data_IF_743325826603
#
_entry.id   IF_743325826603
#
_cell.length_a   1.000
_cell.length_b   1.000
_cell.length_c   1.000
_cell.angle_alpha   90.00
_cell.angle_beta   90.00
_cell.angle_gamma   90.00
#
_symmetry.space_group_name_H-M   'P 1'
#
loop_
_entity.id
_entity.type
_entity.pdbx_description
1 polymer ?
#
# COMPACT_ATOMS: atom_id res chain seq x y z
N UNK A 1 -23.88 36.22 -2.18
CA UNK A 1 -23.68 35.05 -3.01
C UNK A 1 -22.82 35.06 -3.99
N UNK A 2 -22.02 34.02 -4.13
CA UNK A 2 -20.85 33.84 -4.97
C UNK A 2 -20.66 34.10 -6.30
N UNK A 3 -19.74 34.98 -7.06
CA UNK A 3 -20.27 34.84 -8.62
C UNK A 3 -20.68 33.29 -9.69
N UNK A 4 -21.46 33.56 -10.47
CA UNK A 4 -21.73 32.43 -11.17
C UNK A 4 -21.06 32.76 -12.37
N UNK A 5 -20.76 31.17 -13.12
CA UNK A 5 -19.82 31.39 -14.49
C UNK A 5 -21.06 32.22 -15.58
N UNK A 6 -21.76 32.21 -15.06
CA UNK A 6 -23.03 33.59 -16.38
C UNK A 6 -22.64 34.84 -15.78
N UNK A 7 -22.18 35.15 -14.62
CA UNK A 7 -22.07 36.27 -14.67
C UNK A 7 -20.39 37.03 -14.90
N UNK A 8 -19.72 35.70 -15.12
CA UNK A 8 -18.11 36.17 -16.06
C UNK A 8 -18.26 35.89 -17.68
N UNK A 9 -19.45 34.93 -17.81
CA UNK A 9 -19.59 35.64 -19.45
C UNK A 9 -20.97 35.94 -20.07
N UNK A 10 -21.56 37.26 -19.03
CA UNK A 10 -21.99 38.28 -19.26
C UNK A 10 -20.96 39.63 -19.46
N UNK A 11 -19.96 39.57 -18.36
CA UNK A 11 -19.22 40.26 -18.02
C UNK A 11 -17.97 40.42 -19.97
N UNK A 12 -17.79 39.29 -20.09
CA UNK A 12 -16.76 38.87 -21.06
C UNK A 12 -17.35 38.55 -22.49
N UNK A 13 -18.65 39.09 -22.49
CA UNK A 13 -19.33 39.91 -23.85
C UNK A 13 -19.38 38.40 -24.71
N UNK A 14 -19.72 36.81 -23.63
CA UNK A 14 -19.62 35.72 -24.66
C UNK A 14 -20.23 34.69 -23.99
N UNK A 15 -20.45 33.74 -24.75
CA UNK A 15 -21.76 32.55 -24.42
C UNK A 15 -20.90 31.57 -22.65
N UNK A 16 -21.99 31.26 -22.04
CA UNK A 16 -21.33 30.46 -20.61
C UNK A 16 -20.74 29.40 -21.20
N UNK A 17 -20.85 28.56 -22.40
CA UNK A 17 -20.28 27.40 -23.05
C UNK A 17 -18.74 27.96 -23.68
N UNK A 18 -18.49 29.25 -23.92
CA UNK A 18 -17.27 29.76 -24.67
C UNK A 18 -16.24 29.89 -23.10
N UNK A 19 -17.05 30.58 -22.01
CA UNK A 19 -16.43 30.67 -21.00
C UNK A 19 -15.79 29.31 -19.91
N UNK A 20 -16.91 28.36 -20.18
CA UNK A 20 -16.23 27.17 -19.60
C UNK A 20 -15.30 26.17 -20.51
N UNK A 21 -15.29 26.60 -22.20
CA UNK A 21 -13.98 26.16 -22.57
C UNK A 21 -12.88 26.81 -22.29
N UNK A 22 -12.56 28.05 -21.94
CA UNK A 22 -11.47 28.70 -21.85
C UNK A 22 -11.10 28.21 -20.86
N UNK A 23 -11.54 28.46 -19.14
CA UNK A 23 -11.66 27.76 -18.35
C UNK A 23 -11.03 26.80 -18.23
N UNK A 24 -11.36 25.69 -19.18
CA UNK A 24 -11.06 24.44 -18.97
C UNK A 24 -10.11 23.98 -19.99
N UNK A 25 -8.73 25.01 -20.53
CA UNK A 25 -8.01 24.76 -21.58
C UNK A 25 -8.31 24.52 -22.95
N UNK A 26 -9.47 24.32 -23.47
CA UNK A 26 -9.58 23.94 -24.74
C UNK A 26 -9.04 24.74 -25.51
N UNK A 27 -8.65 23.72 -26.92
CA UNK A 27 -8.04 24.46 -28.14
C UNK A 27 -8.93 25.06 -29.17
N UNK A 28 -10.02 24.83 -28.83
CA UNK A 28 -11.44 25.26 -29.72
C UNK A 28 -11.85 27.13 -29.41
N UNK A 29 -10.66 27.14 -27.91
CA UNK A 29 -10.83 29.08 -28.00
C UNK A 29 -8.99 29.65 -27.71
N UNK A 30 -9.36 30.66 -28.60
CA UNK A 30 -8.15 31.35 -29.10
C UNK A 30 -7.47 31.78 -27.71
N UNK A 31 -5.88 31.86 -27.89
CA UNK A 31 -5.20 32.10 -26.50
C UNK A 31 -5.46 33.77 -26.09
N UNK A 32 -5.86 34.60 -27.18
CA UNK A 32 -5.74 35.69 -26.33
C UNK A 32 -7.54 36.18 -25.67
N UNK A 33 -8.66 34.86 -26.27
CA UNK A 33 -9.92 35.05 -25.73
C UNK A 33 -9.59 34.36 -24.41
N UNK A 34 -8.67 33.72 -24.53
CA UNK A 34 -8.76 32.09 -22.86
C UNK A 34 -8.21 33.75 -22.16
N UNK A 35 -7.03 34.30 -22.21
CA UNK A 35 -6.42 35.05 -21.25
C UNK A 35 -7.39 36.10 -21.00
N UNK A 36 -8.14 36.66 -21.57
CA UNK A 36 -8.90 37.55 -21.61
C UNK A 36 -10.07 37.53 -20.33
N UNK A 37 -10.73 35.50 -20.67
CA UNK A 37 -11.64 35.15 -19.94
C UNK A 37 -10.90 34.86 -18.47
N UNK A 38 -9.88 34.29 -18.39
CA UNK A 38 -9.11 33.84 -16.73
C UNK A 38 -9.03 34.79 -16.49
N UNK A 39 -8.58 36.34 -16.72
CA UNK A 39 -8.42 37.64 -16.30
C UNK A 39 -9.37 38.08 -15.62
N UNK A 40 -10.32 38.15 -16.76
CA UNK A 40 -11.95 38.73 -15.59
C UNK A 40 -12.71 37.52 -14.77
N UNK A 41 -12.64 36.26 -14.97
CA UNK A 41 -12.53 35.54 -13.91
C UNK A 41 -12.02 35.64 -12.38
N UNK A 42 -10.87 35.67 -12.26
CA UNK A 42 -9.83 36.35 -11.55
C UNK A 42 -10.30 37.56 -10.87
N UNK A 43 -10.10 38.68 -11.45
CA UNK A 43 -10.62 40.09 -11.21
C UNK A 43 -12.43 39.98 -10.65
N UNK A 44 -12.83 38.89 -10.56
CA UNK A 44 -14.22 38.78 -10.37
C UNK A 44 -14.66 38.06 -9.02
N UNK A 45 -13.38 37.51 -8.96
CA UNK A 45 -13.09 36.31 -7.60
C UNK A 45 -13.73 35.00 -8.23
N UNK A 46 -14.12 34.51 -9.22
CA UNK A 46 -14.99 33.58 -9.87
C UNK A 46 -14.65 32.67 -9.26
N UNK A 47 -14.39 31.48 -8.68
CA UNK A 47 -14.04 29.98 -7.97
C UNK A 47 -14.87 28.65 -9.58
N UNK A 48 -13.90 28.39 -10.13
CA UNK A 48 -14.83 27.54 -10.80
C UNK A 48 -15.29 26.39 -9.88
N UNK A 49 -16.50 25.97 -9.97
CA UNK A 49 -17.42 24.52 -8.87
C UNK A 49 -16.77 23.34 -9.49
N UNK A 50 -15.45 22.25 -8.54
CA UNK A 50 -15.18 21.51 -8.89
C UNK A 50 -16.36 20.73 -9.20
N UNK A 51 -17.25 20.79 -8.65
CA UNK A 51 -18.57 19.34 -8.71
C UNK A 51 -19.11 19.93 -10.10
N UNK A 52 -19.12 21.41 -10.47
CA UNK A 52 -20.10 21.41 -12.28
C UNK A 52 -19.31 21.16 -12.77
N UNK A 53 -17.34 21.14 -12.95
CA UNK A 53 -16.55 20.66 -13.63
C UNK A 53 -16.40 19.87 -13.97
N UNK A 54 -16.35 18.27 -12.54
CA UNK A 54 -16.72 16.91 -12.65
C UNK A 54 -18.06 16.48 -13.85
N UNK A 55 -18.78 17.01 -13.34
CA UNK A 55 -19.96 16.58 -14.41
C UNK A 55 -19.79 17.05 -15.87
N UNK A 56 -19.58 18.27 -16.15
CA UNK A 56 -19.39 18.67 -17.44
C UNK A 56 -18.10 17.95 -18.16
N UNK A 57 -17.67 17.25 -17.59
CA UNK A 57 -15.62 16.30 -18.23
C UNK A 57 -16.62 15.10 -17.79
N UNK A 58 -17.67 14.42 -17.12
CA UNK A 58 -17.29 12.68 -16.84
C UNK A 58 -16.63 12.47 -16.26
N UNK A 59 -15.20 13.13 -15.98
CA UNK A 59 -14.02 12.36 -15.10
C UNK A 59 -13.89 13.39 -13.88
N UNK A 60 -13.42 12.50 -13.01
CA UNK A 60 -13.09 13.32 -11.63
C UNK A 60 -12.01 13.94 -11.02
N UNK A 61 -11.18 13.13 -11.98
CA UNK A 61 -9.68 13.33 -11.89
C UNK A 61 -9.44 13.25 -10.16
N UNK A 62 -9.87 12.05 -10.49
CA UNK A 62 -9.87 11.60 -8.74
C UNK A 62 -9.57 10.02 -8.88
N UNK A 63 -8.26 9.59 -8.13
CA UNK A 63 -8.08 8.00 -7.74
C UNK A 63 -8.26 8.06 -6.65
N UNK A 64 -8.63 7.01 -6.16
CA UNK A 64 -9.32 6.02 -5.16
C UNK A 64 -8.32 5.23 -4.48
N UNK A 65 -7.59 5.19 -3.21
CA UNK A 65 -6.95 4.28 -2.45
C UNK A 65 -7.44 4.42 -1.00
N UNK A 66 -7.94 2.86 -0.61
CA UNK A 66 -8.11 2.25 0.13
C UNK A 66 -6.90 1.35 0.92
N UNK A 67 -6.57 2.00 2.22
CA UNK A 67 -5.50 1.11 2.64
C UNK A 67 -6.10 0.53 4.35
N UNK A 68 -4.86 -0.70 4.70
CA UNK A 68 -5.63 -1.36 6.26
C UNK A 68 -5.47 -0.38 7.36
N UNK A 69 -4.66 0.44 7.14
CA UNK A 69 -3.90 1.09 8.22
C UNK A 69 -2.85 2.14 7.57
N UNK A 70 -3.12 3.41 7.85
CA UNK A 70 -2.22 5.09 7.53
C UNK A 70 -1.07 4.74 9.29
N UNK A 71 -1.52 4.39 10.39
CA UNK A 71 0.17 4.27 11.20
C UNK A 71 1.01 3.41 11.07
N UNK A 72 0.68 2.15 10.11
CA UNK A 72 1.55 1.76 9.67
C UNK A 72 2.85 2.84 8.16
N UNK A 73 3.93 2.92 8.80
CA UNK A 73 4.80 3.66 7.83
C UNK A 73 4.88 2.85 6.49
N UNK A 74 4.76 1.40 6.27
CA UNK A 74 4.59 1.09 4.65
C UNK A 74 3.99 1.45 4.46
N UNK A 75 2.23 1.50 4.74
CA UNK A 75 1.49 1.89 3.84
C UNK A 75 1.28 3.54 3.54
N UNK A 76 1.68 4.08 4.74
CA UNK A 76 1.87 5.70 4.68
C UNK A 76 2.88 6.37 3.72
N UNK A 77 4.46 5.41 3.43
CA UNK A 77 4.96 5.32 2.61
C UNK A 77 4.79 5.61 0.87
N UNK A 78 3.88 4.51 0.59
CA UNK A 78 3.38 3.75 -0.27
C UNK A 78 2.05 5.03 -0.58
N UNK A 79 1.67 5.43 -0.33
CA UNK A 79 0.38 6.45 -0.18
C UNK A 79 0.90 7.73 -0.73
N UNK A 80 2.37 8.13 -0.12
CA UNK A 80 3.32 8.78 -0.05
C UNK A 80 3.58 8.96 -1.94
N UNK A 81 4.19 7.93 -2.44
CA UNK A 81 4.73 8.03 -3.82
C UNK A 81 3.73 7.85 -4.40
N UNK A 82 1.93 7.05 -4.44
CA UNK A 82 0.96 7.31 -5.28
C UNK A 82 0.21 8.39 -5.55
N UNK A 83 0.71 9.58 -3.93
CA UNK A 83 0.34 10.67 -4.58
C UNK A 83 1.11 11.56 -5.22
N UNK A 84 2.27 11.22 -5.03
CA UNK A 84 3.35 11.99 -6.01
C UNK A 84 3.20 11.85 -7.82
N UNK A 85 3.02 10.24 -7.89
CA UNK A 85 2.94 10.58 -9.38
C UNK A 85 1.54 10.30 -9.92
N UNK A 86 0.84 10.39 -8.94
CA UNK A 86 -0.67 10.57 -9.34
C UNK A 86 -0.64 12.38 -9.93
N UNK A 87 -0.26 13.22 -9.01
CA UNK A 87 -0.07 15.04 -9.01
C UNK A 87 0.88 15.02 -10.27
N UNK A 88 2.00 14.28 -10.57
CA UNK A 88 2.30 14.39 -12.09
C UNK A 88 1.60 14.17 -13.06
N UNK A 89 0.58 13.27 -12.84
CA UNK A 89 -0.15 12.85 -13.97
C UNK A 89 -1.22 13.91 -13.96
N UNK A 90 -1.20 14.97 -13.33
CA UNK A 90 -3.01 15.95 -13.18
C UNK A 90 -3.98 15.38 -12.44
N UNK A 91 -4.14 14.38 -11.41
CA UNK A 91 -4.62 13.26 -10.81
C UNK A 91 -4.60 13.50 -9.47
N UNK A 92 -5.61 13.69 -8.47
CA UNK A 92 -6.12 14.08 -6.94
C UNK A 92 -6.00 12.34 -6.27
N UNK A 93 -5.75 12.23 -5.16
CA UNK A 93 -5.72 10.99 -4.81
C UNK A 93 -6.92 11.15 -3.56
N UNK A 94 -7.74 10.39 -3.22
CA UNK A 94 -8.92 10.20 -1.92
C UNK A 94 -8.38 9.18 -1.18
N UNK A 95 -7.99 9.46 -0.41
CA UNK A 95 -7.70 7.91 0.58
C UNK A 95 -8.82 7.70 1.71
N UNK A 96 -9.25 6.31 1.67
CA UNK A 96 -10.04 5.66 2.99
C UNK A 96 -9.28 4.93 3.46
N UNK A 97 -9.56 4.57 4.57
CA UNK A 97 -8.91 3.25 5.32
C UNK A 97 -10.27 1.86 5.83
N UNK A 98 -9.64 1.13 5.61
CA UNK A 98 -10.31 -0.23 5.92
C UNK A 98 -10.01 -0.89 7.41
N UNK A 99 -9.49 -0.05 8.04
CA UNK A 99 -9.06 -0.84 9.65
C UNK A 99 -9.13 -2.34 9.59
N UNK A 100 -9.09 -3.32 8.80
CA UNK A 100 -8.10 -4.13 8.36
C UNK A 100 -9.99 -5.11 9.09
N UNK A 101 -11.17 -4.11 8.32
CA UNK A 101 -12.46 -4.45 8.55
C UNK A 101 -13.25 -4.57 6.58
N UNK A 102 -13.68 -5.96 6.78
CA UNK A 102 -14.81 -6.23 5.81
C UNK A 102 -15.29 -5.27 5.75
N UNK A 103 -16.70 -4.94 6.76
CA UNK A 103 -17.45 -4.10 6.86
C UNK A 103 -17.22 -2.51 6.49
N UNK A 104 -16.19 -2.09 7.20
CA UNK A 104 -14.74 -0.89 6.48
C UNK A 104 -14.88 -1.02 5.34
N UNK A 105 -13.88 -1.82 5.05
CA UNK A 105 -13.77 -1.80 3.33
C UNK A 105 -14.75 -1.76 2.59
N UNK A 106 -15.81 -2.23 2.67
CA UNK A 106 -17.33 -2.28 1.56
C UNK A 106 -17.72 -0.90 1.92
N UNK A 107 -17.85 -0.21 3.01
CA UNK A 107 -18.34 1.16 3.21
C UNK A 107 -17.20 2.16 2.39
N UNK A 108 -16.28 2.34 2.20
CA UNK A 108 -14.85 2.76 1.91
C UNK A 108 -15.01 2.64 0.39
N UNK A 109 -14.94 1.50 -0.08
CA UNK A 109 -15.80 0.73 -1.48
C UNK A 109 -16.84 1.84 -2.35
N UNK A 110 -18.08 1.68 -1.47
CA UNK A 110 -19.31 2.30 -1.39
C UNK A 110 -19.19 4.10 -1.93
N UNK A 111 -18.39 4.30 -0.62
CA UNK A 111 -17.60 5.88 -0.43
C UNK A 111 -17.17 6.49 -2.03
N UNK A 112 -15.99 5.51 -2.40
CA UNK A 112 -15.25 6.19 -3.90
C UNK A 112 -16.45 5.80 -4.98
N UNK A 113 -17.33 4.93 -5.20
CA UNK A 113 -18.28 5.33 -5.80
C UNK A 113 -19.06 6.18 -6.05
N UNK A 114 -19.29 6.65 -4.88
CA UNK A 114 -20.32 7.65 -4.82
C UNK A 114 -19.67 8.88 -4.75
N UNK A 115 -18.43 9.54 -4.93
CA UNK A 115 -17.52 10.68 -4.77
C UNK A 115 -16.97 10.28 -6.55
N UNK A 116 -17.29 9.11 -7.20
CA UNK A 116 -16.90 8.98 -8.84
C UNK A 116 -16.14 9.43 -8.93
N UNK A 117 -14.83 8.41 -8.34
CA UNK A 117 -13.54 8.55 -8.91
C UNK A 117 -13.11 7.35 -10.09
N UNK A 118 -12.24 8.33 -10.62
CA UNK A 118 -12.15 7.23 -11.86
C UNK A 118 -11.39 6.24 -12.28
N UNK A 119 -10.78 5.67 -10.89
CA UNK A 119 -10.13 4.60 -10.51
C UNK A 119 -10.15 4.23 -9.31
N UNK A 120 -9.67 2.65 -8.94
CA UNK A 120 -9.48 2.73 -7.77
C UNK A 120 -8.20 1.58 -7.27
N UNK A 121 -6.98 2.27 -6.11
CA UNK A 121 -5.91 1.08 -5.82
C UNK A 121 -6.88 0.76 -4.80
N UNK A 122 -6.60 -0.77 -4.42
CA UNK A 122 -6.79 -1.13 -3.24
C UNK A 122 -5.72 -2.10 -2.70
N UNK A 123 -5.64 -1.63 -1.23
CA UNK A 123 -4.39 -2.50 -0.42
C UNK A 123 -5.59 -3.65 0.22
N UNK A 124 -5.55 -5.09 -0.56
CA UNK A 124 -6.89 -5.82 0.15
C UNK A 124 -6.50 -5.77 1.77
N UNK A 125 -7.17 -6.91 2.66
CA UNK A 125 -7.65 -6.65 4.29
C UNK A 125 -6.70 -7.58 4.20
N UNK A 126 -5.75 -7.94 5.57
CA UNK A 126 -5.00 -8.61 6.57
C UNK A 126 -5.89 -9.80 6.92
N UNK A 127 -6.74 -9.87 6.92
CA UNK A 127 -7.78 -10.90 7.40
C UNK A 127 -8.03 -12.29 6.92
N UNK A 128 -8.55 -13.17 7.78
CA UNK A 128 -8.91 -14.45 7.16
C UNK A 128 -10.06 -14.74 6.28
N UNK A 129 -9.62 -15.39 5.04
CA UNK A 129 -11.23 -16.05 4.30
C UNK A 129 -11.63 -14.42 4.21
N UNK A 130 -11.22 -13.21 3.41
CA UNK A 130 -11.57 -11.94 3.02
C UNK A 130 -12.66 -12.37 1.71
N UNK A 131 -13.53 -12.75 1.87
CA UNK A 131 -14.45 -12.22 0.69
C UNK A 131 -14.51 -11.15 0.44
N UNK A 132 -14.06 -11.37 -1.30
CA UNK A 132 -13.93 -9.75 -2.08
C UNK A 132 -15.48 -9.77 -2.82
N UNK A 133 -16.37 -10.77 -2.84
CA UNK A 133 -17.31 -10.53 -3.75
C UNK A 133 -18.02 -9.16 -3.85
N UNK A 134 -18.09 -8.29 -3.03
CA UNK A 134 -18.67 -7.04 -2.64
C UNK A 134 -17.75 -5.77 -3.85
N UNK A 135 -16.25 -6.39 -4.50
CA UNK A 135 -15.88 -5.57 -5.39
C UNK A 135 -16.52 -5.82 -6.50
N UNK A 136 -17.69 -6.58 -7.10
CA UNK A 136 -17.92 -6.26 -8.22
C UNK A 136 -19.63 -5.27 -8.23
N UNK A 137 -19.19 -4.38 -7.08
CA UNK A 137 -19.84 -3.11 -7.25
C UNK A 137 -19.05 -2.66 -8.38
N UNK A 138 -17.68 -2.12 -7.89
CA UNK A 138 -16.74 -1.02 -8.32
C UNK A 138 -16.94 -1.61 -9.98
N UNK A 139 -17.03 -2.70 -10.58
CA UNK A 139 -17.29 -3.45 -12.04
C UNK A 139 -18.83 -2.75 -12.92
N UNK A 140 -19.70 -3.04 -11.17
CA UNK A 140 -21.37 -2.59 -12.17
C UNK A 140 -21.53 -0.68 -12.19
N UNK A 141 -20.31 -0.15 -11.12
CA UNK A 141 -20.07 0.58 -11.35
C UNK A 141 -19.02 1.82 -12.65
N UNK A 142 -18.43 0.63 -13.50
CA UNK A 142 -17.36 1.09 -14.25
C UNK A 142 -15.93 1.50 -13.86
N UNK A 143 -15.95 1.09 -12.35
CA UNK A 143 -14.52 1.86 -12.27
C UNK A 143 -13.87 0.48 -12.25
N UNK A 144 -12.52 0.89 -12.64
CA UNK A 144 -10.51 0.44 -13.08
C UNK A 144 -10.53 0.16 -11.17
N UNK A 145 -10.39 -1.02 -10.86
CA UNK A 145 -9.40 -1.30 -9.81
C UNK A 145 -8.31 -2.35 -9.89
N UNK A 146 -7.31 -1.73 -9.22
CA UNK A 146 -6.65 -2.76 -9.08
C UNK A 146 -5.75 -2.55 -7.36
N UNK A 147 -5.50 -3.57 -7.50
CA UNK A 147 -4.72 -4.80 -6.31
C UNK A 147 -3.48 -4.19 -5.69
N UNK A 148 -2.94 -3.45 -4.74
CA UNK A 148 -1.63 -3.34 -4.46
C UNK A 148 -1.50 -3.77 -3.33
N UNK A 149 -0.17 -4.26 -2.63
CA UNK A 149 0.43 -4.82 -1.82
C UNK A 149 0.29 -6.22 -1.84
N UNK A 150 -0.69 -6.90 -1.85
CA UNK A 150 -1.36 -8.19 -1.69
C UNK A 150 -2.36 -8.51 -2.74
N UNK A 151 -2.94 -9.65 -2.43
CA UNK A 151 -4.03 -10.22 -3.43
C UNK A 151 -5.32 -10.78 -2.61
N UNK A 152 -6.76 -11.08 -3.57
CA UNK A 152 -7.81 -12.07 -2.87
C UNK A 152 -7.62 -12.71 -3.65
N UNK A 153 -7.32 -13.95 -2.99
CA UNK A 153 -7.30 -15.40 -3.69
C UNK A 153 -8.39 -15.71 -4.41
N UNK A 154 -8.31 -16.25 -5.94
CA UNK A 154 -9.66 -16.53 -6.53
C UNK A 154 -10.11 -15.20 -7.47
N UNK A 155 -9.45 -14.24 -6.62
CA UNK A 155 -9.97 -12.55 -7.62
C UNK A 155 -9.12 -12.45 -8.81
N UNK A 156 -9.99 -12.04 -9.77
CA UNK A 156 -8.71 -12.25 -11.20
C UNK A 156 -9.05 -10.25 -11.49
N UNK A 157 -8.44 -9.25 -10.56
CA UNK A 157 -7.86 -8.32 -10.85
C UNK A 157 -6.53 -8.00 -11.23
N UNK A 158 -6.15 -6.79 -11.77
CA UNK A 158 -4.52 -6.56 -11.80
C UNK A 158 -4.29 -6.37 -10.19
N UNK A 159 -3.11 -6.54 -10.14
CA UNK A 159 -2.34 -7.01 -8.80
C UNK A 159 -0.90 -6.38 -9.31
N UNK A 160 -0.43 -5.47 -8.14
CA UNK A 160 0.92 -5.09 -8.12
C UNK A 160 1.46 -5.13 -6.29
N UNK A 161 2.41 -6.16 -6.47
CA UNK A 161 3.11 -6.75 -5.39
C UNK A 161 4.31 -7.24 -5.43
N UNK A 162 5.09 -7.22 -4.74
CA UNK A 162 5.81 -7.82 -4.36
C UNK A 162 6.24 -9.11 -4.00
N UNK A 163 7.43 -9.91 -4.17
CA UNK A 163 7.84 -11.35 -3.96
C UNK A 163 8.34 -11.84 -2.75
N UNK A 164 6.90 -11.73 -1.75
CA UNK A 164 7.04 -11.84 -0.48
C UNK A 164 7.63 -13.26 -0.35
N UNK A 165 7.19 -14.34 -0.64
CA UNK A 165 7.51 -15.65 -0.41
C UNK A 165 9.24 -15.41 -0.88
N UNK A 166 9.71 -15.09 -1.91
CA UNK A 166 11.12 -14.88 -2.39
C UNK A 166 12.12 -14.18 -1.49
N UNK A 167 11.24 -12.93 -0.76
CA UNK A 167 11.48 -12.06 -0.12
C UNK A 167 12.05 -12.46 1.44
N UNK A 168 11.11 -13.72 2.05
CA UNK A 168 11.37 -14.06 2.79
C UNK A 168 12.23 -15.40 3.04
N UNK A 169 12.37 -16.07 2.19
CA UNK A 169 13.45 -17.04 1.78
C UNK A 169 14.80 -16.26 1.53
N UNK A 170 15.41 -15.60 1.40
CA UNK A 170 16.47 -14.70 0.90
C UNK A 170 16.79 -14.35 2.49
N UNK A 171 15.97 -13.93 3.72
CA UNK A 171 16.25 -13.91 4.91
C UNK A 171 16.76 -15.20 5.47
N UNK A 172 15.65 -16.00 5.02
CA UNK A 172 15.91 -17.15 5.43
C UNK A 172 17.29 -18.22 5.19
N UNK A 173 17.74 -18.02 4.01
CA UNK A 173 19.28 -18.37 3.40
C UNK A 173 20.25 -17.97 4.19
N UNK A 174 19.81 -16.61 4.03
CA UNK A 174 20.47 -15.49 5.00
C UNK A 174 21.29 -15.93 6.36
N UNK A 175 20.12 -16.51 7.17
CA UNK A 175 20.16 -16.87 8.75
C UNK A 175 20.80 -17.92 8.63
N UNK A 176 20.36 -19.09 7.88
CA UNK A 176 21.30 -20.59 8.11
C UNK A 176 22.61 -20.10 7.25
N UNK A 177 22.63 -19.67 6.25
CA UNK A 177 24.41 -19.27 5.83
C UNK A 177 25.63 -18.90 7.47
N UNK A 178 24.76 -18.10 7.80
CA UNK A 178 25.40 -17.46 8.96
C UNK A 178 25.05 -18.26 10.29
N UNK A 179 24.62 -19.77 10.39
CA UNK A 179 24.72 -20.83 11.43
C UNK A 179 23.30 -20.95 12.38
N UNK A 180 22.36 -20.43 11.98
CA UNK A 180 21.23 -20.31 12.85
C UNK A 180 19.97 -21.63 12.23
N UNK A 181 19.96 -22.17 13.08
CA UNK A 181 18.70 -23.40 12.37
C UNK A 181 17.92 -23.46 13.41
N UNK A 182 17.76 -22.69 14.73
CA UNK A 182 16.09 -22.61 15.49
C UNK A 182 15.64 -21.08 15.20
N UNK A 183 15.14 -21.45 13.77
CA UNK A 183 14.41 -19.95 13.43
C UNK A 183 12.80 -20.38 13.41
N UNK A 184 12.53 -19.36 14.43
CA UNK A 184 10.70 -19.09 14.29
C UNK A 184 10.50 -18.02 13.82
N UNK A 185 8.77 -17.82 13.42
CA UNK A 185 8.63 -16.94 12.97
C UNK A 185 7.24 -16.42 13.92
N UNK A 186 7.37 -15.49 13.88
CA UNK A 186 5.89 -14.46 14.47
C UNK A 186 5.21 -13.57 13.40
N UNK A 187 3.97 -14.17 12.99
CA UNK A 187 3.44 -13.43 12.29
C UNK A 187 1.59 -13.47 12.92
N UNK A 188 1.24 -12.43 11.69
CA UNK A 188 -0.67 -12.11 12.28
C UNK A 188 -1.44 -13.63 11.86
N UNK A 189 -2.74 -13.58 11.96
CA UNK A 189 -4.40 -14.45 11.84
C UNK A 189 -3.50 -14.96 10.81
N UNK A 190 -3.43 -16.55 10.63
CA UNK A 190 -3.70 -17.45 9.32
C UNK A 190 -4.85 -16.99 8.33
N UNK A 191 -4.84 -17.10 6.88
CA UNK A 191 -5.48 -17.01 5.84
C UNK A 191 -5.77 -15.93 5.41
N UNK A 192 -4.34 -14.54 6.44
CA UNK A 192 -3.81 -13.09 5.20
C UNK A 192 -3.17 -13.68 4.02
N UNK A 193 -3.46 -13.54 2.57
CA UNK A 193 -2.69 -14.06 1.36
C UNK A 193 -1.28 -13.64 1.70
N UNK A 194 -1.11 -11.98 1.99
CA UNK A 194 0.73 -11.70 2.54
C UNK A 194 1.33 -12.35 3.47
N UNK A 195 0.16 -12.91 4.39
CA UNK A 195 1.13 -13.37 5.94
C UNK A 195 1.32 -15.07 5.18
N UNK A 196 0.54 -15.56 4.52
CA UNK A 196 0.38 -17.01 4.21
C UNK A 196 1.65 -16.91 3.20
N UNK A 197 1.81 -16.41 2.54
CA UNK A 197 2.68 -16.32 1.57
C UNK A 197 4.35 -16.63 2.49
N UNK A 198 4.27 -15.29 3.42
CA UNK A 198 6.27 -15.82 4.19
C UNK A 198 5.60 -16.74 5.12
N UNK A 199 4.71 -16.98 5.16
CA UNK A 199 4.69 -18.61 6.07
C UNK A 199 5.24 -19.75 5.45
N UNK A 200 4.89 -19.84 4.02
CA UNK A 200 4.68 -20.67 3.13
C UNK A 200 6.16 -20.73 3.08
N UNK A 201 7.07 -20.18 2.59
CA UNK A 201 8.31 -19.54 2.22
C UNK A 201 9.30 -20.39 4.09
N UNK A 202 8.62 -19.87 4.94
CA UNK A 202 9.65 -20.81 6.20
C UNK A 202 8.98 -22.02 6.47
N UNK A 203 8.24 -22.56 6.12
CA UNK A 203 7.85 -24.07 5.86
C UNK A 203 8.37 -24.99 4.70
N UNK A 204 8.78 -24.28 3.62
CA UNK A 204 9.40 -24.60 2.82
C UNK A 204 10.71 -24.82 3.02
N UNK A 205 10.92 -23.71 3.71
CA UNK A 205 12.54 -24.14 3.63
C UNK A 205 12.76 -24.88 5.19
N UNK A 206 12.28 -25.05 6.01
CA UNK A 206 12.67 -25.51 6.54
C UNK A 206 12.43 -27.23 6.61
N UNK A 207 11.94 -27.40 5.58
CA UNK A 207 11.48 -28.98 5.17
C UNK A 207 12.63 -28.98 4.06
N UNK A 208 13.06 -28.47 2.97
CA UNK A 208 14.22 -28.41 2.19
C UNK A 208 15.23 -28.63 2.95
N UNK A 209 15.84 -27.83 4.20
CA UNK A 209 16.91 -28.15 4.96
C UNK A 209 16.58 -29.23 5.78
N UNK A 210 15.77 -29.91 6.28
CA UNK A 210 15.65 -31.09 7.11
C UNK A 210 15.71 -30.62 8.09
N UNK A 211 15.08 -29.03 8.58
CA UNK A 211 15.05 -28.54 10.40
C UNK A 211 13.55 -29.15 10.73
N UNK A 212 14.45 -29.42 12.09
CA UNK A 212 13.50 -30.19 13.01
C UNK A 212 12.77 -29.00 13.87
N UNK A 213 13.05 -27.88 13.83
CA UNK A 213 13.11 -26.84 15.24
C UNK A 213 11.39 -25.89 14.46
N UNK A 214 10.31 -26.36 14.14
CA UNK A 214 9.71 -25.74 13.80
C UNK A 214 8.90 -24.83 14.78
N UNK A 215 8.94 -23.60 14.52
CA UNK A 215 7.91 -23.01 15.82
C UNK A 215 7.27 -21.24 14.77
N UNK A 216 6.08 -21.33 14.92
CA UNK A 216 5.25 -20.19 14.47
C UNK A 216 4.14 -19.72 16.02
N UNK A 217 4.60 -18.49 16.43
CA UNK A 217 3.42 -17.89 17.10
C UNK A 217 2.76 -17.11 16.23
N UNK A 218 1.18 -17.25 15.74
CA UNK A 218 0.11 -16.40 15.66
C UNK A 218 -0.22 -15.46 16.42
N UNK A 219 -0.80 -14.07 16.27
CA UNK A 219 -1.18 -13.25 16.76
C UNK A 219 -2.35 -12.70 16.03
N UNK A 220 -3.59 -12.18 17.16
CA UNK A 220 -4.36 -11.24 16.30
C UNK A 220 -4.08 -10.05 15.15
N UNK A 221 -3.09 -9.44 15.64
CA UNK A 221 -2.53 -8.30 14.51
C UNK A 221 -1.21 -8.34 14.41
N UNK A 222 -0.48 -7.50 13.73
CA UNK A 222 0.92 -7.73 13.52
C UNK A 222 1.54 -6.44 13.98
N UNK A 223 0.59 -5.31 14.94
CA UNK A 223 1.00 -4.32 15.46
C UNK A 223 2.27 -4.95 16.71
N UNK A 224 2.80 -3.69 17.34
CA UNK A 224 4.39 -3.87 18.21
C UNK A 224 3.42 -4.21 19.57
N UNK A 225 2.48 -4.20 19.70
CA UNK A 225 1.65 -4.55 21.14
C UNK A 225 1.25 -6.33 21.04
N UNK A 226 1.20 -6.74 19.76
CA UNK A 226 0.90 -8.41 19.42
C UNK A 226 2.41 -8.42 19.73
N UNK A 227 3.50 -7.82 19.17
CA UNK A 227 5.06 -8.52 19.46
C UNK A 227 5.58 -8.96 20.69
N UNK A 228 5.32 -8.32 21.35
CA UNK A 228 5.80 -7.79 22.87
C UNK A 228 5.28 -8.97 23.48
N UNK A 229 3.98 -9.26 23.38
CA UNK A 229 3.26 -10.38 24.16
C UNK A 229 3.08 -11.90 23.29
N UNK A 230 3.53 -11.76 22.22
CA UNK A 230 4.40 -13.17 21.54
C UNK A 230 5.28 -13.69 21.95
N UNK A 231 6.10 -12.58 22.35
CA UNK A 231 7.67 -12.78 22.34
C UNK A 231 8.41 -13.69 23.47
N UNK A 232 7.54 -14.00 24.37
CA UNK A 232 7.66 -14.97 25.17
C UNK A 232 7.58 -15.91 25.10
N UNK A 233 6.70 -16.69 23.80
CA UNK A 233 6.82 -17.81 23.28
C UNK A 233 8.10 -18.44 22.29
N UNK A 234 8.51 -17.63 22.01
CA UNK A 234 9.56 -18.03 21.83
C UNK A 234 11.34 -17.24 21.81
N UNK A 235 11.52 -17.59 23.14
CA UNK A 235 12.43 -17.07 23.85
C UNK A 235 13.58 -18.33 23.64
N UNK A 236 13.32 -19.77 23.49
CA UNK A 236 14.09 -20.93 23.23
C UNK A 236 14.82 -21.03 21.49
N UNK A 237 14.32 -20.04 20.80
CA UNK A 237 14.64 -19.39 19.14
C UNK A 237 16.40 -19.07 18.89
N UNK A 238 17.11 -19.23 18.10
CA UNK A 238 18.73 -18.66 17.98
C UNK A 238 18.05 -17.45 16.95
N UNK A 239 17.20 -17.33 16.29
CA UNK A 239 16.46 -16.17 15.41
C UNK A 239 14.82 -16.46 15.32
N UNK A 240 13.89 -14.75 15.69
CA UNK A 240 12.99 -14.28 15.27
C UNK A 240 12.90 -13.90 14.26
N UNK A 241 12.32 -14.41 13.08
CA UNK A 241 11.88 -13.39 12.12
C UNK A 241 10.29 -13.05 12.11
N UNK A 242 9.92 -11.68 12.19
CA UNK A 242 9.03 -11.16 12.10
C UNK A 242 8.16 -10.47 11.14
N UNK A 243 6.72 -10.45 10.59
CA UNK A 243 6.33 -10.38 9.19
C UNK A 243 6.29 -8.89 8.98
N UNK A 244 6.64 -8.22 9.91
CA UNK A 244 7.27 -6.69 9.48
C UNK A 244 7.87 -5.91 10.70
N UNK A 245 8.27 -4.70 10.12
CA UNK A 245 9.37 -4.36 11.27
C UNK A 245 8.77 -3.63 12.16
N UNK A 246 7.47 -3.40 12.73
CA UNK A 246 6.89 -2.76 13.71
C UNK A 246 6.83 -3.68 14.88
N UNK A 247 6.35 -5.21 14.46
CA UNK A 247 6.82 -6.23 15.37
C UNK A 247 7.98 -6.64 14.99
N UNK A 248 8.66 -6.53 15.00
CA UNK A 248 11.12 -6.57 14.57
C UNK A 248 11.12 -5.41 16.13
N UNK A 249 10.71 -4.32 16.12
CA UNK A 249 10.96 -3.67 17.02
C UNK A 249 10.38 -3.89 18.75
N UNK A 250 8.80 -4.46 18.42
CA UNK A 250 8.48 -5.00 19.63
C UNK A 250 9.10 -5.91 20.23
N UNK A 251 9.32 -7.13 19.57
CA UNK A 251 10.44 -8.07 19.67
C UNK A 251 11.49 -7.64 20.25
N UNK A 252 12.54 -6.63 19.37
CA UNK A 252 13.90 -6.29 20.16
C UNK A 252 13.36 -5.81 21.56
N UNK A 253 12.50 -4.98 21.92
CA UNK A 253 12.43 -4.15 23.25
C UNK A 253 11.85 -5.22 23.91
N UNK A 254 11.09 -6.01 23.53
CA UNK A 254 10.97 -7.30 24.48
C UNK A 254 11.72 -8.13 25.33
N UNK A 255 12.74 -8.99 24.63
CA UNK A 255 14.40 -9.36 24.60
C UNK A 255 15.09 -8.57 25.44
N UNK A 256 15.31 -7.04 24.85
CA UNK A 256 16.10 -6.34 26.19
C UNK A 256 15.32 -6.42 27.28
N UNK A 257 14.04 -5.97 27.39
CA UNK A 257 12.99 -6.01 28.90
C UNK A 257 13.47 -7.11 29.65
N UNK A 258 13.97 -8.45 28.92
CA UNK A 258 13.94 -9.66 29.67
C UNK A 258 15.18 -9.98 29.84
N UNK A 259 16.31 -8.80 29.44
CA UNK A 259 17.49 -9.26 29.86
C UNK A 259 18.30 -9.93 28.56
N UNK A 260 17.77 -10.19 27.57
CA UNK A 260 18.39 -10.57 26.22
C UNK A 260 19.28 -10.06 25.39
N UNK A 261 19.91 -10.18 24.80
CA UNK A 261 20.53 -9.44 23.56
C UNK A 261 20.67 -9.83 22.39
N UNK A 262 20.33 -8.73 21.43
CA UNK A 262 20.09 -8.79 20.01
C UNK A 262 21.45 -8.50 19.68
N UNK A 263 22.13 -9.31 18.54
CA UNK A 263 21.39 -10.08 18.40
C UNK A 263 22.15 -11.42 19.12
N UNK A 264 23.49 -11.13 20.03
CA UNK A 264 23.94 -12.24 20.96
C UNK A 264 23.38 -13.53 21.35
N UNK A 265 22.45 -13.32 22.13
CA UNK A 265 21.67 -14.22 22.57
C UNK A 265 20.20 -14.50 21.45
N UNK A 266 19.79 -13.81 20.56
CA UNK A 266 18.59 -14.22 19.81
C UNK A 266 18.92 -12.79 18.42
N UNK A 267 18.83 -13.60 17.62
CA UNK A 267 19.19 -12.38 16.32
C UNK A 267 17.51 -11.98 15.94
N UNK A 268 17.45 -11.17 15.34
CA UNK A 268 15.55 -10.47 15.33
C UNK A 268 15.79 -10.04 13.58
N UNK A 269 14.73 -10.35 12.93
CA UNK A 269 14.87 -10.04 11.88
C UNK A 269 13.07 -9.17 11.25
N UNK A 270 12.80 -8.31 10.51
CA UNK A 270 11.64 -7.92 9.95
C UNK A 270 11.54 -7.51 9.02
N UNK A 271 10.29 -7.15 8.05
CA UNK A 271 10.17 -7.18 6.78
C UNK A 271 9.38 -5.54 6.21
N UNK A 272 9.67 -4.95 5.17
CA UNK A 272 8.98 -3.60 4.48
C UNK A 272 10.17 -3.17 4.74
N UNK A 273 11.48 -2.99 5.56
CA UNK A 273 12.12 -1.86 5.64
C UNK A 273 11.96 -0.87 5.77
N UNK A 274 11.24 -0.58 6.84
CA UNK A 274 10.06 0.73 7.33
C UNK A 274 11.53 1.72 8.16
N UNK A 275 10.66 3.23 8.77
CA UNK A 275 11.84 3.66 9.20
C UNK A 275 12.01 3.03 11.17
N UNK A 276 11.02 2.46 11.27
CA UNK A 276 11.07 1.49 12.40
C UNK A 276 12.62 -0.07 12.73
N UNK A 277 12.40 -0.30 11.31
CA UNK A 277 14.15 -0.49 11.11
C UNK A 277 15.31 -0.32 11.94
N UNK A 278 15.15 1.28 11.03
CA UNK A 278 16.63 1.54 11.28
C UNK A 278 16.65 2.68 12.51
N UNK A 279 14.98 3.38 12.96
CA UNK A 279 15.32 4.06 14.62
C UNK A 279 15.32 2.71 15.63
N UNK A 280 15.17 1.50 15.55
CA UNK A 280 14.83 0.47 16.34
C UNK A 280 15.97 0.41 17.60
N UNK A 281 16.76 0.38 18.80
CA UNK A 281 17.59 0.66 19.62
C UNK A 281 18.77 -0.97 18.98
N UNK A 282 18.32 -1.53 18.21
CA UNK A 282 19.26 -2.45 17.52
C UNK A 282 18.87 -2.09 16.17
N UNK A 283 19.56 -1.54 15.33
CA UNK A 283 18.59 -1.77 13.93
C UNK A 283 18.61 -3.15 13.39
N UNK A 284 17.52 -3.34 12.74
CA UNK A 284 16.75 -4.20 12.76
C UNK A 284 17.27 -4.72 10.96
N UNK A 285 17.84 -6.10 10.47
CA UNK A 285 18.05 -6.67 9.39
C UNK A 285 16.33 -6.69 8.75
N UNK A 286 16.26 -6.81 7.54
CA UNK A 286 14.67 -6.50 7.02
C UNK A 286 14.51 -6.59 5.67
N UNK A 287 13.85 -6.91 5.01
CA UNK A 287 13.75 -7.41 3.52
C UNK A 287 12.84 -6.22 3.18
N UNK A 288 13.56 -5.69 1.93
CA UNK A 288 12.98 -4.33 1.53
C UNK A 288 12.14 -4.43 0.88
N UNK A 289 10.73 -3.70 0.43
CA UNK A 289 9.95 -4.11 -0.51
C UNK A 289 10.13 -2.82 -1.51
N UNK A 290 10.28 -2.46 -3.07
CA UNK A 290 10.33 -1.44 -3.41
C UNK A 290 8.93 -0.81 -3.95
N UNK A 291 8.67 0.26 -2.75
CA UNK A 291 7.58 0.84 -2.84
C UNK A 291 7.24 1.94 -3.60
N UNK A 292 8.90 2.65 -4.07
CA UNK A 292 8.74 3.22 -4.73
C UNK A 292 8.10 3.09 -6.71
N UNK A 293 8.76 1.33 -7.13
CA UNK A 293 8.33 0.77 -7.64
C UNK A 293 6.97 0.23 -8.08
N UNK A 294 6.60 -0.03 -6.72
CA UNK A 294 5.11 -0.77 -6.64
C UNK A 294 4.26 0.82 -6.83
N UNK A 295 4.38 1.66 -5.82
CA UNK A 295 3.38 2.90 -6.69
C UNK A 295 3.73 2.80 -8.11
N UNK A 296 4.92 3.50 -9.03
CA UNK A 296 4.33 3.80 -10.36
C UNK A 296 3.94 2.59 -10.94
N UNK A 297 4.26 1.25 -10.85
CA UNK A 297 3.92 0.50 -11.85
C UNK A 297 1.93 0.36 -11.34
N UNK A 298 1.57 0.76 -10.25
CA UNK A 298 -0.05 1.01 -9.41
C UNK A 298 -0.76 2.20 -10.20
N UNK A 299 0.31 3.35 -10.43
CA UNK A 299 -0.38 4.55 -11.06
C UNK A 299 -0.56 4.02 -12.27
N UNK A 300 0.51 3.62 -12.93
CA UNK A 300 0.30 3.45 -14.25
C UNK A 300 -0.65 2.66 -14.72
N UNK A 301 -0.77 1.82 -14.22
CA UNK A 301 -2.00 0.25 -14.23
C UNK A 301 -3.26 1.04 -14.42
N UNK A 302 -3.82 1.58 -13.15
CA UNK A 302 -4.94 2.78 -12.76
C UNK A 302 -4.86 3.70 -14.24
N UNK A 303 -4.23 4.38 -14.33
CA UNK A 303 -4.26 5.49 -15.27
C UNK A 303 -5.04 5.02 -16.53
N UNK A 304 -4.06 4.18 -17.26
CA UNK A 304 -4.42 3.14 -18.05
C UNK A 304 -5.67 2.59 -18.09
N UNK A 305 -6.20 1.77 -17.24
CA UNK A 305 -7.60 1.59 -17.24
C UNK A 305 -8.26 2.19 -17.19
N UNK A 306 -8.19 3.51 -16.26
CA UNK A 306 -9.51 4.92 -16.55
C UNK A 306 -9.58 5.48 -17.98
N UNK A 307 -8.15 4.85 -18.28
CA UNK A 307 -8.57 5.63 -19.98
C UNK A 307 -8.94 4.87 -21.21
N UNK A 308 -9.12 3.57 -20.86
CA UNK A 308 -9.31 2.24 -21.78
C UNK A 308 -9.96 1.25 -21.00
N UNK A 309 -10.78 0.92 -20.99
CA UNK A 309 -11.03 0.16 -19.89
C UNK A 309 -10.85 -0.81 -20.43
N UNK A 310 -10.61 -1.28 -21.86
CA UNK A 310 -10.20 -2.67 -22.49
C UNK A 310 -8.82 -3.09 -22.56
N UNK A 311 -7.92 -2.49 -21.91
CA UNK A 311 -6.71 -2.82 -22.05
C UNK A 311 -6.69 -3.69 -20.75
N UNK A 312 -6.90 -5.36 -21.23
CA UNK A 312 -6.43 -6.06 -20.33
C UNK A 312 -4.92 -6.37 -20.11
N UNK A 313 -4.49 -5.56 -18.70
CA UNK A 313 -3.03 -5.57 -18.04
C UNK A 313 -3.27 -6.79 -17.05
N UNK A 314 -3.43 -7.98 -16.99
CA UNK A 314 -3.66 -9.29 -16.00
C UNK A 314 -2.13 -9.90 -16.21
N UNK A 315 -0.69 -8.77 -16.47
CA UNK A 315 0.06 -9.51 -16.72
C UNK A 315 1.35 -8.36 -15.62
N UNK A 316 1.07 -9.06 -14.53
CA UNK A 316 1.72 -7.39 -14.06
C UNK A 316 2.94 -9.41 -12.88
N UNK A 317 4.52 -9.07 -13.35
CA UNK A 317 5.14 -9.50 -12.96
C UNK A 317 5.06 -8.96 -11.44
N UNK A 318 5.93 -10.21 -10.45
CA UNK A 318 5.85 -9.57 -9.19
C UNK A 318 7.43 -8.90 -8.82
N UNK A 319 7.37 -7.78 -7.97
CA UNK A 319 8.65 -7.14 -7.83
C UNK A 319 9.32 -7.93 -7.22
N UNK A 320 10.58 -7.21 -7.71
CA UNK A 320 11.60 -8.25 -6.48
C UNK A 320 12.09 -7.61 -5.23
N UNK A 321 12.09 -7.99 -3.86
CA UNK A 321 12.64 -8.11 -2.75
C UNK A 321 13.92 -7.72 -2.36
N UNK A 322 14.49 -6.88 -1.67
CA UNK A 322 15.99 -6.59 -1.79
C UNK A 322 16.27 -7.05 0.16
N UNK A 323 16.94 -7.71 0.23
CA UNK A 323 17.63 -8.11 1.43
C UNK A 323 18.52 -6.87 2.13
N UNK A 324 17.98 -6.29 3.11
CA UNK A 324 18.72 -5.46 4.38
C UNK A 324 19.22 -5.50 5.40
N UNK A 325 20.66 -6.09 5.19
CA UNK A 325 21.23 -6.64 6.61
C UNK A 325 21.73 -5.25 7.30
N UNK A 326 21.46 -5.88 8.62
CA UNK A 326 21.68 -4.57 10.23
C UNK A 326 22.41 -5.22 11.38
N UNK A 327 22.59 -4.49 12.50
CA UNK A 327 23.26 -5.18 13.89
C UNK A 327 22.06 -6.16 14.37
N UNK A 328 21.09 -6.42 14.34
CA UNK A 328 19.88 -7.24 14.76
C UNK A 328 20.75 -8.88 14.15
N UNK A 329 21.21 -9.17 13.55
CA UNK A 329 21.76 -10.38 12.70
C UNK A 329 23.44 -10.33 13.01
N UNK A 330 23.83 -11.28 13.70
CA UNK A 330 25.21 -11.36 13.69
C UNK A 330 25.52 -13.09 12.86
N UNK A 331 27.05 -13.20 13.38
CA UNK A 331 27.22 -14.58 13.32
C UNK A 331 26.52 -15.48 14.10
N UNK A 332 25.84 -16.92 14.77
CA UNK A 332 25.52 -18.10 15.78
C UNK A 332 26.83 -18.14 15.97
N UNK A 333 27.25 -17.80 16.96
CA UNK A 333 27.93 -18.13 17.85
C UNK A 333 27.70 -19.38 18.54
N UNK A 334 26.80 -20.26 18.64
CA UNK A 334 26.38 -20.99 19.29
C UNK A 334 26.63 -22.90 18.85
N UNK A 335 27.11 -23.10 17.42
CA UNK A 335 27.94 -23.93 16.84
C UNK A 335 29.00 -24.49 17.58
#
# INVERSE_FOLDING_TARGET
MGVKLEDVARRAGVSKATVSLALNGSDRINAQTRARIERLAMEMGYRPNPYARKLAMRKSRQIGLILPDIENGYYASLAKHIFNDLTASGYGLSISLSMNSRLTERRAVSEMIENRVDGLLLAPLNVPNADAGYLEMLDDAGIPTVLVTSAYPGLNRPTVMCDLYGGMRMMLEELYRRGYRKMALLTGSEGAYCLDLRKAAYLDFLRERNLEYQKIRHMDGVGYDDAVSGTGALMDAEAILCVNDMMALGVVNELRRCGRSVPDDVAVTGFDDSAFATVSPVPIASVRQDLRRMAAEAVERILNLAQDAHKDDSAGGMIPCELVLRASVGENKRL
#
